data_IF_037067620059
#
_entry.id   IF_037067620059
#
_cell.length_a   1.000
_cell.length_b   1.000
_cell.length_c   1.000
_cell.angle_alpha   90.00
_cell.angle_beta   90.00
_cell.angle_gamma   90.00
#
_symmetry.space_group_name_H-M   'P 1'
#
loop_
_entity.id
_entity.type
_entity.pdbx_description
1 polymer ?
#
# COMPACT_ATOMS: atom_id res chain seq x y z
N UNK A 1 28.32 -56.64 19.17
CA UNK A 1 29.00 -54.73 18.99
C UNK A 1 28.88 -54.45 17.80
N UNK A 2 28.64 -55.51 16.53
CA UNK A 2 28.44 -54.95 15.28
C UNK A 2 27.10 -54.17 15.16
N UNK A 3 25.78 -54.83 15.95
CA UNK A 3 24.56 -54.68 16.21
C UNK A 3 24.31 -52.72 16.64
N UNK A 4 25.11 -52.66 17.85
CA UNK A 4 25.35 -51.44 18.19
C UNK A 4 26.23 -50.14 17.57
N UNK A 5 27.19 -50.60 16.61
CA UNK A 5 28.00 -49.53 15.94
C UNK A 5 26.74 -49.19 14.57
N UNK A 6 25.99 -50.19 13.76
CA UNK A 6 25.20 -49.79 12.85
C UNK A 6 23.83 -48.94 12.92
N UNK A 7 24.06 -48.83 14.30
CA UNK A 7 22.73 -48.39 15.13
C UNK A 7 23.33 -46.65 15.01
N UNK A 8 24.70 -46.48 15.29
CA UNK A 8 25.20 -45.04 15.55
C UNK A 8 25.20 -44.41 14.44
N UNK A 9 25.37 -44.85 12.89
CA UNK A 9 25.71 -44.42 12.08
C UNK A 9 24.26 -44.07 11.50
N UNK A 10 23.02 -44.66 11.77
CA UNK A 10 21.93 -44.51 11.67
C UNK A 10 20.98 -43.11 12.49
N UNK A 11 21.58 -43.58 13.64
CA UNK A 11 21.45 -42.25 14.99
C UNK A 11 21.77 -41.00 14.29
N UNK A 12 23.00 -40.70 14.11
CA UNK A 12 23.60 -39.40 13.14
C UNK A 12 22.84 -39.19 12.07
N UNK A 13 22.73 -40.47 11.17
CA UNK A 13 22.12 -39.68 9.96
C UNK A 13 20.80 -39.09 10.29
N UNK A 14 19.46 -39.79 10.88
CA UNK A 14 18.50 -38.91 11.34
C UNK A 14 18.79 -37.80 12.17
N UNK A 15 19.79 -38.18 13.25
CA UNK A 15 19.70 -35.89 13.34
C UNK A 15 20.27 -35.35 12.22
N UNK A 16 21.28 -35.64 11.65
CA UNK A 16 21.70 -34.63 10.38
C UNK A 16 20.48 -34.31 9.61
N UNK A 17 19.40 -35.61 9.27
CA UNK A 17 18.23 -34.78 8.55
C UNK A 17 17.48 -33.76 9.58
N UNK A 18 17.09 -34.39 10.81
CA UNK A 18 16.28 -33.58 11.82
C UNK A 18 16.96 -32.55 11.99
N UNK A 19 17.60 -31.92 11.77
CA UNK A 19 18.77 -30.81 11.85
C UNK A 19 18.90 -29.93 10.57
N UNK A 20 19.01 -30.63 9.74
CA UNK A 20 18.53 -29.84 8.20
C UNK A 20 17.33 -29.50 8.21
N UNK A 21 16.57 -30.16 8.17
CA UNK A 21 14.48 -29.91 8.48
C UNK A 21 14.49 -28.33 9.42
N UNK A 22 15.27 -28.51 10.61
CA UNK A 22 14.62 -27.72 11.36
C UNK A 22 15.50 -26.30 10.85
N UNK A 23 16.66 -26.44 10.25
CA UNK A 23 17.32 -25.20 9.37
C UNK A 23 16.86 -25.29 8.50
N UNK A 24 16.19 -25.42 7.48
CA UNK A 24 15.21 -25.28 6.37
C UNK A 24 13.82 -24.90 6.64
N UNK A 25 13.16 -25.47 8.27
CA UNK A 25 11.81 -24.56 8.59
C UNK A 25 12.15 -22.96 9.05
N UNK A 26 13.40 -22.91 10.02
CA UNK A 26 14.00 -21.79 10.61
C UNK A 26 13.99 -20.76 9.29
N UNK A 27 14.63 -21.16 8.15
CA UNK A 27 14.76 -20.41 7.06
C UNK A 27 13.41 -20.09 6.40
N UNK A 28 12.72 -21.14 5.98
CA UNK A 28 11.75 -20.87 5.55
C UNK A 28 10.93 -19.68 6.42
N UNK A 29 10.53 -19.61 7.53
CA UNK A 29 9.83 -18.75 8.84
C UNK A 29 10.58 -17.65 8.76
N UNK A 30 11.57 -17.35 8.32
CA UNK A 30 12.23 -16.19 8.41
C UNK A 30 12.49 -15.71 7.01
N UNK A 31 12.64 -15.81 5.90
CA UNK A 31 11.51 -15.53 4.53
C UNK A 31 9.92 -15.16 4.80
N UNK A 32 9.66 -15.56 5.28
CA UNK A 32 8.25 -15.22 5.20
C UNK A 32 8.02 -14.08 6.30
N UNK A 33 8.56 -14.20 7.47
CA UNK A 33 8.34 -12.63 8.18
C UNK A 33 9.26 -11.78 8.04
N UNK A 34 10.47 -11.97 7.55
CA UNK A 34 11.17 -10.89 7.54
C UNK A 34 11.77 -10.05 6.14
N UNK A 35 12.31 -11.00 5.02
CA UNK A 35 12.07 -10.37 3.89
C UNK A 35 11.16 -10.83 2.44
N UNK A 36 10.70 -9.62 1.60
CA UNK A 36 10.45 -10.37 0.25
C UNK A 36 10.86 -9.62 -0.53
N UNK A 37 11.65 -10.57 -1.57
CA UNK A 37 12.31 -9.88 -2.89
C UNK A 37 10.59 -9.54 -3.62
N UNK A 38 11.05 -8.59 -4.21
CA UNK A 38 9.85 -7.73 -5.74
C UNK A 38 10.92 -7.28 -6.85
N UNK A 39 9.91 -7.69 -8.02
CA UNK A 39 10.63 -6.76 -9.22
C UNK A 39 9.88 -5.55 -9.65
N UNK A 40 10.49 -4.41 -9.93
CA UNK A 40 10.01 -3.46 -10.12
C UNK A 40 9.44 -3.37 -11.74
N UNK A 41 8.27 -3.38 -11.47
CA UNK A 41 7.70 -3.52 -13.11
C UNK A 41 7.23 -2.33 -13.49
N UNK A 42 7.68 -0.90 -13.16
CA UNK A 42 7.52 0.31 -13.72
C UNK A 42 8.65 0.86 -13.62
N UNK A 43 8.99 2.41 -14.50
CA UNK A 43 10.12 3.03 -14.51
C UNK A 43 9.44 4.33 -13.59
N UNK A 44 8.42 4.50 -12.62
CA UNK A 44 7.72 5.57 -12.01
C UNK A 44 9.05 5.94 -10.75
N UNK A 45 9.54 4.84 -10.53
CA UNK A 45 10.93 5.42 -9.50
C UNK A 45 12.10 5.98 -10.01
N UNK A 46 12.23 5.62 -11.38
CA UNK A 46 13.55 6.67 -11.84
C UNK A 46 13.84 7.73 -11.57
N UNK A 47 15.42 7.82 -11.18
CA UNK A 47 16.71 7.03 -11.04
C UNK A 47 16.71 6.24 -10.01
N UNK A 48 16.45 6.49 -9.21
CA UNK A 48 16.27 5.34 -7.29
C UNK A 48 16.21 4.13 -7.77
N UNK A 49 15.00 3.88 -8.46
CA UNK A 49 14.62 2.37 -8.78
C UNK A 49 14.49 2.16 -10.55
N UNK A 50 15.13 1.27 -10.96
CA UNK A 50 14.71 0.90 -12.79
C UNK A 50 13.82 -0.13 -12.37
N UNK A 51 13.06 -0.17 -13.78
CA UNK A 51 12.42 -1.06 -14.41
C UNK A 51 13.27 -2.73 -14.46
N UNK A 52 12.80 -3.53 -13.56
CA UNK A 52 12.99 -4.62 -13.61
C UNK A 52 14.06 -5.01 -12.82
N UNK A 53 14.66 -3.66 -11.69
CA UNK A 53 15.69 -4.26 -10.33
C UNK A 53 14.54 -5.36 -9.52
N UNK A 54 15.87 -5.79 -8.97
CA UNK A 54 15.12 -6.72 -7.82
C UNK A 54 15.50 -5.72 -6.23
N UNK A 55 14.25 -5.71 -5.64
CA UNK A 55 14.71 -4.94 -4.44
C UNK A 55 14.06 -6.21 -3.32
N UNK A 56 15.30 -6.07 -1.90
CA UNK A 56 14.38 -6.75 -1.01
C UNK A 56 13.93 -5.58 -0.01
N UNK A 57 12.81 -6.21 0.53
CA UNK A 57 11.67 -5.07 1.65
C UNK A 57 12.28 -6.24 2.74
N UNK A 58 12.48 -4.93 3.60
CA UNK A 58 12.10 -5.24 5.15
C UNK A 58 10.71 -5.18 5.56
N UNK A 59 10.27 -6.20 6.10
CA UNK A 59 8.96 -6.33 7.01
C UNK A 59 8.82 -5.65 7.95
N UNK A 60 10.13 -6.04 8.53
CA UNK A 60 9.61 -5.82 10.04
C UNK A 60 9.92 -4.23 10.49
N UNK A 61 10.06 -3.68 9.60
CA UNK A 61 9.83 -1.62 9.56
C UNK A 61 8.30 -1.40 9.61
N UNK A 62 7.54 -1.85 8.58
CA UNK A 62 6.25 -1.43 8.83
C UNK A 62 4.85 -2.66 9.10
N UNK A 63 5.99 -4.00 9.98
CA UNK A 63 4.93 -5.08 10.51
C UNK A 63 4.99 -5.85 9.03
N UNK A 64 4.96 -7.05 9.05
CA UNK A 64 4.46 -8.39 8.37
C UNK A 64 2.72 -8.57 8.60
N UNK A 65 2.31 -8.93 7.32
CA UNK A 65 0.93 -9.14 7.12
C UNK A 65 0.70 -10.75 7.08
N UNK A 66 -0.49 -11.33 8.09
CA UNK A 66 -0.42 -12.68 7.88
C UNK A 66 -2.13 -12.53 7.20
N UNK A 67 -1.97 -13.11 6.02
CA UNK A 67 -3.68 -13.43 5.19
C UNK A 67 -3.74 -14.90 4.84
N UNK A 68 -4.65 -15.13 4.58
CA UNK A 68 -5.24 -16.64 3.96
C UNK A 68 -4.60 -16.41 1.97
N UNK A 69 -3.32 -16.85 1.95
CA UNK A 69 -2.99 -16.55 0.72
C UNK A 69 -3.88 -17.60 -0.60
N UNK A 70 -4.51 -18.84 -0.22
CA UNK A 70 -5.35 -19.54 -0.85
C UNK A 70 -6.69 -18.77 -1.27
N UNK A 71 -7.63 -17.87 -0.25
CA UNK A 71 -8.54 -17.11 -0.29
C UNK A 71 -8.27 -16.07 -1.35
N UNK A 72 -6.53 -14.96 -1.31
CA UNK A 72 -6.21 -14.32 -2.04
C UNK A 72 -5.79 -14.39 -3.59
N UNK A 73 -5.05 -15.79 -3.78
CA UNK A 73 -5.04 -16.22 -5.16
C UNK A 73 -6.94 -16.54 -5.86
N UNK A 74 -7.78 -16.73 -4.87
CA UNK A 74 -9.50 -17.06 -5.37
C UNK A 74 -10.08 -16.14 -5.30
N UNK A 75 -9.35 -14.85 -5.26
CA UNK A 75 -10.47 -13.33 -5.20
C UNK A 75 -11.61 -13.45 -3.93
N UNK A 76 -11.79 -14.59 -2.85
CA UNK A 76 -12.31 -14.33 -1.92
C UNK A 76 -12.24 -13.14 -1.33
N UNK A 77 -13.34 -13.11 0.15
CA UNK A 77 -12.71 -12.06 1.07
C UNK A 77 -11.49 -12.12 1.91
N UNK A 78 -10.65 -11.50 1.63
CA UNK A 78 -9.20 -12.01 2.96
C UNK A 78 -9.30 -10.96 4.04
N UNK A 79 -9.24 -11.43 5.23
CA UNK A 79 -9.16 -10.66 6.42
C UNK A 79 -7.45 -10.74 6.72
N UNK A 80 -6.99 -9.46 6.82
CA UNK A 80 -5.70 -9.31 7.10
C UNK A 80 -5.47 -8.52 8.27
N UNK A 81 -4.51 -9.47 8.94
CA UNK A 81 -3.90 -9.22 10.13
C UNK A 81 -2.28 -8.17 10.09
N UNK A 82 -2.36 -7.37 10.70
CA UNK A 82 -0.78 -7.02 10.32
C UNK A 82 -0.29 -7.12 12.30
N UNK A 83 0.93 -7.58 12.15
CA UNK A 83 2.17 -7.49 12.85
C UNK A 83 2.69 -6.17 13.56
N UNK A 84 2.91 -6.25 14.63
CA UNK A 84 2.85 -4.21 14.51
C UNK A 84 5.12 -4.01 13.92
N UNK A 85 5.48 -3.17 13.67
CA UNK A 85 6.30 -3.22 13.08
C UNK A 85 7.25 -2.64 14.21
N UNK A 86 8.46 -2.33 13.82
CA UNK A 86 9.59 -1.74 14.84
C UNK A 86 9.49 -0.74 15.02
N UNK A 87 9.37 0.29 13.34
CA UNK A 87 9.57 1.65 13.82
C UNK A 87 8.38 2.46 12.72
N UNK A 88 8.24 3.35 13.14
CA UNK A 88 6.79 4.00 12.09
C UNK A 88 7.51 4.53 10.63
N UNK A 89 6.65 4.41 9.45
CA UNK A 89 7.51 5.09 8.51
C UNK A 89 7.36 6.44 8.04
N UNK A 90 8.25 6.92 7.72
CA UNK A 90 8.64 8.42 7.77
C UNK A 90 8.87 9.13 6.27
N UNK A 91 8.73 10.00 5.84
CA UNK A 91 8.74 10.90 4.65
C UNK A 91 10.01 10.46 3.87
N UNK A 92 9.97 9.98 2.88
CA UNK A 92 10.74 9.49 1.71
C UNK A 92 11.37 8.16 1.73
N UNK A 93 10.49 7.21 3.09
CA UNK A 93 11.06 5.99 2.93
C UNK A 93 10.10 5.29 1.50
N UNK A 94 10.76 4.37 0.52
CA UNK A 94 10.21 3.93 -0.06
C UNK A 94 9.07 2.75 0.20
N UNK A 95 8.00 2.58 -0.15
CA UNK A 95 6.99 1.66 0.23
C UNK A 95 6.67 0.85 -0.62
N UNK A 96 6.47 -0.51 -0.62
CA UNK A 96 6.11 -1.52 -1.47
C UNK A 96 4.43 -1.54 -0.91
N UNK A 97 3.68 -1.98 -1.68
CA UNK A 97 2.14 -1.77 -1.41
C UNK A 97 1.28 -2.46 -2.48
N UNK A 98 0.50 -3.34 -1.82
CA UNK A 98 -0.63 -3.67 -3.00
C UNK A 98 -1.66 -2.53 -3.78
N UNK A 99 -1.75 -2.75 -5.16
CA UNK A 99 -2.95 -1.40 -5.64
C UNK A 99 -3.94 -1.51 -4.69
N UNK A 100 -4.46 -0.13 -4.27
CA UNK A 100 -5.64 -0.16 -3.21
C UNK A 100 -7.40 -0.32 -4.78
N UNK A 101 -6.33 0.34 -5.97
CA UNK A 101 -7.69 0.15 -6.92
C UNK A 101 -7.33 -1.11 -7.91
N UNK A 102 -8.00 -2.02 -7.60
CA UNK A 102 -8.09 -3.43 -8.33
C UNK A 102 -8.84 -2.78 -10.08
N UNK A 103 -8.98 -3.99 -11.06
CA UNK A 103 -9.53 -4.06 -12.61
C UNK A 103 -11.26 -2.99 -12.38
N UNK A 104 -11.75 -3.04 -11.37
CA UNK A 104 -12.99 -2.18 -10.91
C UNK A 104 -12.42 -0.26 -10.32
N UNK A 105 -12.35 0.14 -11.18
CA UNK A 105 -11.97 1.72 -11.34
C UNK A 105 -12.49 2.62 -10.45
N UNK A 106 -14.01 2.16 -9.71
CA UNK A 106 -14.50 2.82 -8.80
C UNK A 106 -14.59 2.37 -7.25
N UNK A 107 -13.72 1.52 -6.76
CA UNK A 107 -13.67 0.91 -5.35
C UNK A 107 -12.39 0.98 -5.34
N UNK A 108 -12.35 1.32 -3.93
CA UNK A 108 -11.07 0.67 -2.97
C UNK A 108 -10.84 -1.11 -2.78
N UNK A 109 -10.40 -1.94 -3.73
CA UNK A 109 -9.89 -3.12 -3.76
C UNK A 109 -8.34 -3.54 -3.22
N UNK A 110 -8.57 -4.67 -2.85
CA UNK A 110 -7.25 -5.41 -2.37
C UNK A 110 -6.58 -6.12 -3.07
N UNK A 111 -5.97 -6.05 -4.26
CA UNK A 111 -5.35 -6.75 -5.16
C UNK A 111 -3.63 -7.33 -4.62
N UNK A 112 -3.92 -8.63 -4.56
CA UNK A 112 -2.40 -9.22 -3.82
C UNK A 112 -1.82 -9.57 -4.58
N UNK A 113 -2.03 -9.39 -6.42
CA UNK A 113 -1.00 -10.41 -7.14
C UNK A 113 -0.46 -8.32 -7.86
N UNK A 114 -1.14 -7.47 -7.41
CA UNK A 114 -0.47 -6.08 -8.17
C UNK A 114 -0.03 -5.42 -7.06
N UNK A 115 1.51 -4.87 -7.50
CA UNK A 115 2.12 -4.03 -6.36
C UNK A 115 2.60 -3.14 -6.98
N UNK A 116 2.82 -1.82 -6.40
CA UNK A 116 3.55 -0.41 -6.72
C UNK A 116 4.73 -0.26 -5.35
N UNK A 117 5.72 0.42 -6.33
CA UNK A 117 7.07 1.13 -5.04
C UNK A 117 6.69 2.28 -5.50
N UNK A 118 6.45 3.18 -4.24
CA UNK A 118 6.32 4.06 -4.06
C UNK A 118 6.94 5.50 -3.25
N UNK A 119 7.10 6.07 -3.41
CA UNK A 119 8.32 7.46 -2.07
C UNK A 119 6.66 7.70 -1.33
N UNK A 120 7.13 7.12 0.09
CA UNK A 120 5.85 8.10 0.53
C UNK A 120 6.70 9.88 1.11
N UNK A 121 5.33 10.45 0.14
CA UNK A 121 5.63 12.10 0.27
C UNK A 121 4.75 12.87 2.16
N UNK A 122 3.98 12.42 2.33
CA UNK A 122 3.17 12.71 3.41
C UNK A 122 2.33 11.43 4.21
N UNK A 123 2.79 12.02 5.63
CA UNK A 123 2.55 11.32 6.75
C UNK A 123 1.38 11.19 7.36
N UNK A 124 0.28 10.73 8.31
CA UNK A 124 -1.02 11.41 8.84
C UNK A 124 -0.72 12.63 9.36
N UNK A 125 -1.62 13.41 9.01
CA UNK A 125 -1.66 14.56 9.60
C UNK A 125 -0.54 16.03 8.89
N UNK A 126 -0.28 15.51 7.88
CA UNK A 126 0.41 16.32 7.34
C UNK A 126 -0.39 17.16 6.20
N UNK A 127 -0.27 18.17 5.40
CA UNK A 127 -0.98 18.84 4.25
C UNK A 127 0.27 18.47 3.63
N UNK A 128 -0.09 18.29 2.24
CA UNK A 128 0.64 18.25 0.53
C UNK A 128 0.38 19.13 -0.12
N UNK A 129 1.00 20.11 -0.41
CA UNK A 129 1.40 20.69 -1.61
C UNK A 129 2.49 20.46 -2.22
N UNK A 130 1.97 20.29 -4.26
CA UNK A 130 3.44 20.04 -4.91
C UNK A 130 3.00 20.91 -5.78
N UNK A 131 3.99 22.15 -5.99
CA UNK A 131 4.39 23.31 -7.10
C UNK A 131 5.16 22.97 -7.61
N UNK A 132 5.16 22.32 -9.01
CA UNK A 132 6.28 21.94 -10.00
C UNK A 132 6.30 23.26 -11.14
N UNK A 133 7.68 23.80 -10.98
CA UNK A 133 8.23 24.51 -11.61
C UNK A 133 8.36 23.95 -13.07
N UNK A 134 7.28 24.94 -14.09
CA UNK A 134 6.90 24.24 -15.87
C UNK A 134 7.30 23.14 -15.80
N UNK A 135 6.22 22.06 -16.39
CA UNK A 135 6.81 20.70 -16.68
C UNK A 135 6.20 20.40 -18.16
N UNK A 136 6.55 21.75 -18.82
CA UNK A 136 6.89 21.70 -20.79
C UNK A 136 7.67 20.75 -21.30
N UNK A 137 8.55 19.77 -20.62
CA UNK A 137 9.58 18.91 -21.33
C UNK A 137 9.67 17.66 -20.83
N UNK A 138 8.62 17.14 -20.36
CA UNK A 138 8.57 15.92 -19.84
C UNK A 138 7.60 14.67 -19.20
N UNK A 139 6.35 15.54 -20.73
CA UNK A 139 5.39 14.99 -20.90
C UNK A 139 5.28 13.56 -22.11
N UNK A 140 6.80 12.59 -21.99
CA UNK A 140 6.37 12.08 -23.18
C UNK A 140 6.32 10.59 -22.90
N UNK A 141 6.13 10.16 -21.65
CA UNK A 141 6.11 9.08 -21.62
C UNK A 141 5.26 8.62 -20.03
N UNK A 142 3.85 8.40 -20.42
CA UNK A 142 2.62 7.42 -20.05
C UNK A 142 2.74 7.47 -18.07
N UNK A 143 1.95 8.69 -17.73
CA UNK A 143 1.38 8.62 -16.61
C UNK A 143 -0.09 9.07 -16.61
N UNK A 144 -0.72 7.75 -17.25
CA UNK A 144 -2.25 7.56 -17.30
C UNK A 144 -2.65 7.14 -16.09
N UNK A 145 -2.20 7.99 -15.09
CA UNK A 145 -3.21 7.52 -14.19
C UNK A 145 -4.22 8.20 -14.67
N UNK A 146 -5.57 7.61 -14.90
CA UNK A 146 -6.35 8.08 -15.38
C UNK A 146 -6.92 8.25 -13.80
N UNK A 147 -7.11 9.78 -13.57
CA UNK A 147 -7.55 10.49 -12.85
C UNK A 147 -8.81 11.00 -13.39
N UNK A 148 -9.99 10.70 -13.02
CA UNK A 148 -11.35 11.48 -13.58
C UNK A 148 -11.24 12.80 -14.07
N UNK A 149 -10.78 13.05 -15.00
CA UNK A 149 -10.89 14.65 -15.75
C UNK A 149 -12.05 15.77 -14.27
N UNK A 150 -12.66 15.49 -14.13
CA UNK A 150 -14.09 16.01 -13.27
C UNK A 150 -13.05 16.36 -12.36
N UNK A 151 -12.36 15.79 -11.58
CA UNK A 151 -11.59 15.69 -9.85
C UNK A 151 -10.69 16.54 -9.88
N UNK A 152 -10.09 16.75 -11.41
CA UNK A 152 -8.72 18.00 -11.56
C UNK A 152 -9.84 19.63 -11.46
N UNK A 153 -10.24 19.75 -12.41
CA UNK A 153 -11.41 20.83 -12.45
C UNK A 153 -12.24 21.36 -11.30
N UNK A 154 -12.58 20.21 -10.43
CA UNK A 154 -13.11 20.62 -9.09
C UNK A 154 -12.33 21.31 -7.61
N UNK A 155 -11.71 20.63 -7.91
CA UNK A 155 -10.64 21.08 -7.24
C UNK A 155 -9.33 22.20 -7.76
N UNK A 156 -9.41 22.43 -8.74
CA UNK A 156 -8.42 23.40 -9.58
C UNK A 156 -7.14 23.34 -9.20
N UNK A 157 -6.55 21.76 -9.51
CA UNK A 157 -6.05 21.08 -9.11
C UNK A 157 -5.24 20.62 -11.04
N UNK A 158 -3.80 21.06 -10.98
CA UNK A 158 -3.25 20.65 -12.53
C UNK A 158 -1.98 19.73 -12.02
N UNK A 159 -1.38 19.34 -13.18
CA UNK A 159 -0.50 18.57 -13.00
C UNK A 159 0.75 19.32 -12.46
N UNK A 160 0.71 20.34 -12.93
CA UNK A 160 1.80 21.50 -12.35
C UNK A 160 1.69 21.73 -10.61
N UNK A 161 0.20 21.75 -10.42
CA UNK A 161 -0.21 22.58 -9.13
C UNK A 161 -0.98 21.23 -8.29
N UNK A 162 -0.81 20.41 -7.60
CA UNK A 162 -1.50 19.67 -6.80
C UNK A 162 -1.42 20.26 -5.08
N UNK A 163 -2.74 20.07 -4.96
CA UNK A 163 -3.08 20.47 -3.04
C UNK A 163 -3.57 22.07 -3.31
N UNK A 164 -3.58 22.22 -1.80
CA UNK A 164 -3.28 21.71 -0.28
C UNK A 164 -4.20 20.41 -0.17
N UNK A 165 -3.50 18.93 -0.25
CA UNK A 165 -3.98 17.71 0.30
C UNK A 165 -3.83 17.61 1.88
N UNK A 166 -4.70 17.65 2.67
CA UNK A 166 -4.49 17.48 4.25
C UNK A 166 -4.68 15.42 3.95
N UNK A 167 -3.97 14.68 4.89
CA UNK A 167 -3.61 13.58 5.46
C UNK A 167 -4.44 13.05 6.11
N UNK A 168 -5.31 12.42 6.41
CA UNK A 168 -5.80 12.13 7.55
C UNK A 168 -5.14 11.47 8.23
N UNK A 169 -5.47 11.48 10.06
CA UNK A 169 -5.17 10.76 10.93
C UNK A 169 -6.19 9.82 11.16
N UNK A 170 -5.82 8.26 12.03
CA UNK A 170 -7.82 8.11 12.57
C UNK A 170 -7.45 8.69 13.59
N UNK A 171 -9.22 8.90 13.52
CA UNK A 171 -9.93 10.05 14.44
C UNK A 171 -10.27 11.10 13.73
N UNK A 172 -9.30 11.63 13.18
CA UNK A 172 -9.58 12.96 12.68
C UNK A 172 -11.12 13.29 12.33
N UNK A 173 -11.40 14.35 12.31
CA UNK A 173 -12.74 15.19 11.79
C UNK A 173 -12.70 15.94 10.89
N UNK A 174 -13.23 15.67 9.73
CA UNK A 174 -13.60 17.28 8.87
C UNK A 174 -14.88 17.04 8.60
N UNK A 175 -15.27 18.17 7.82
CA UNK A 175 -16.47 18.67 7.47
C UNK A 175 -16.87 17.61 6.49
N UNK A 176 -17.73 17.29 5.83
CA UNK A 176 -18.55 16.91 4.71
C UNK A 176 -18.97 18.17 4.03
N UNK A 177 -18.46 18.63 2.81
CA UNK A 177 -18.87 19.08 1.63
C UNK A 177 -18.39 18.68 0.15
N UNK A 178 -18.40 19.71 -0.86
CA UNK A 178 -18.31 19.11 -2.25
C UNK A 178 -16.84 18.94 -2.81
N UNK A 179 -15.86 19.60 -2.06
CA UNK A 179 -14.48 19.14 -2.42
C UNK A 179 -13.59 18.41 -1.24
N UNK A 180 -14.27 18.13 0.14
CA UNK A 180 -13.97 16.56 0.39
C UNK A 180 -14.43 15.32 0.54
N UNK A 181 -15.50 15.36 0.04
CA UNK A 181 -16.49 14.15 -0.59
C UNK A 181 -15.84 14.02 -1.84
N UNK A 182 -15.39 14.71 -2.46
CA UNK A 182 -14.41 14.24 -4.05
C UNK A 182 -13.11 13.98 -3.41
N UNK A 183 -12.73 14.59 -2.30
CA UNK A 183 -11.20 14.12 -2.09
C UNK A 183 -11.09 12.89 -1.24
N UNK A 184 -12.22 12.76 -0.49
CA UNK A 184 -11.76 11.21 0.53
C UNK A 184 -13.23 10.35 0.16
N UNK A 185 -14.22 10.76 -0.79
CA UNK A 185 -15.28 10.12 -0.71
C UNK A 185 -14.74 8.63 -0.66
N UNK A 186 -14.31 7.79 -1.79
CA UNK A 186 -13.52 6.56 -2.40
C UNK A 186 -13.15 5.96 -0.79
N UNK A 187 -12.46 7.08 0.24
CA UNK A 187 -11.37 5.90 1.13
C UNK A 187 -12.80 5.99 2.36
N UNK A 188 -13.53 6.60 2.36
CA UNK A 188 -14.76 6.91 3.38
C UNK A 188 -16.09 5.58 3.00
N UNK A 189 -16.48 5.53 1.49
CA UNK A 189 -16.85 4.03 0.73
C UNK A 189 -16.45 2.95 1.79
N UNK A 190 -14.83 2.89 1.43
CA UNK A 190 -13.96 1.91 1.55
C UNK A 190 -14.32 1.51 3.38
N UNK A 191 -14.23 2.87 3.94
CA UNK A 191 -14.26 2.08 4.92
C UNK A 191 -15.91 1.86 5.69
N UNK A 192 -16.60 2.29 5.76
CA UNK A 192 -18.32 2.24 5.75
C UNK A 192 -18.43 1.28 5.24
N UNK A 193 -18.04 0.72 4.26
CA UNK A 193 -18.92 -0.45 3.44
C UNK A 193 -19.95 0.18 2.78
N UNK A 194 -20.42 1.30 2.28
CA UNK A 194 -21.45 2.09 2.21
C UNK A 194 -21.25 3.15 0.87
N UNK A 195 -22.28 3.07 -0.01
CA UNK A 195 -21.85 4.54 -1.36
C UNK A 195 -22.28 6.02 -0.27
N UNK A 196 -21.68 6.95 -0.35
CA UNK A 196 -21.80 8.40 -0.21
C UNK A 196 -23.18 8.88 -1.40
N UNK A 197 -23.93 9.33 -0.86
CA UNK A 197 -25.35 9.79 -2.09
C UNK A 197 -25.15 11.27 -1.72
N UNK A 198 -25.38 12.00 -2.60
CA UNK A 198 -25.87 13.83 -2.47
C UNK A 198 -27.53 13.24 -2.99
N UNK A 199 -28.23 13.78 -1.99
CA UNK A 199 -29.44 13.97 -1.98
C UNK A 199 -30.01 15.82 -1.33
N UNK A 200 -30.99 16.18 -1.51
CA UNK A 200 -31.95 17.42 -0.52
C UNK A 200 -30.50 18.26 -0.34
N UNK A 201 -29.41 18.33 -1.03
CA UNK A 201 -28.54 19.25 -0.56
C UNK A 201 -27.39 18.95 0.84
N UNK A 202 -27.92 17.89 0.91
CA UNK A 202 -27.29 17.14 2.20
C UNK A 202 -25.99 15.81 1.66
N UNK A 203 -25.09 15.20 2.43
CA UNK A 203 -24.50 14.00 2.34
C UNK A 203 -24.91 12.54 3.09
N UNK A 204 -25.18 11.78 2.46
CA UNK A 204 -25.47 10.55 3.33
C UNK A 204 -24.71 9.22 2.56
N UNK A 205 -24.14 8.47 3.91
CA UNK A 205 -23.66 7.02 3.84
C UNK A 205 -24.91 6.35 4.65
N UNK A 206 -25.38 5.67 3.31
CA UNK A 206 -26.12 4.85 3.53
C UNK A 206 -27.87 5.46 3.86
N UNK A 207 -28.38 4.88 4.89
CA UNK A 207 -29.56 5.88 5.21
C UNK A 207 -29.47 7.46 6.34
N UNK A 208 -27.82 7.43 6.75
CA UNK A 208 -27.96 8.37 7.72
C UNK A 208 -27.06 9.42 6.71
N UNK A 209 -28.01 10.97 7.45
CA UNK A 209 -26.94 12.19 7.20
C UNK A 209 -26.56 12.25 7.82
N UNK A 210 -25.00 12.78 6.92
CA UNK A 210 -23.78 13.15 8.15
C UNK A 210 -23.09 14.53 7.54
N UNK A 211 -22.46 15.55 8.55
CA UNK A 211 -22.25 16.66 8.18
C UNK A 211 -20.76 16.64 8.17
N UNK A 212 -19.93 15.53 9.20
CA UNK A 212 -18.36 15.81 9.79
C UNK A 212 -18.46 14.33 9.63
N UNK A 213 -16.67 13.47 8.86
CA UNK A 213 -16.72 12.17 8.97
C UNK A 213 -15.55 11.76 9.83
N UNK A 214 -15.23 11.55 10.98
CA UNK A 214 -14.29 10.40 11.59
C UNK A 214 -13.73 9.47 10.87
N UNK A 215 -12.24 9.71 10.67
CA UNK A 215 -11.34 8.66 9.81
C UNK A 215 -11.01 7.54 10.89
N UNK A 216 -11.42 6.24 10.53
CA UNK A 216 -11.33 5.12 10.86
C UNK A 216 -9.27 4.57 10.64
N UNK A 217 -8.83 4.82 9.73
CA UNK A 217 -7.66 4.83 9.66
C UNK A 217 -6.90 5.96 9.28
N UNK A 218 -5.21 5.88 9.36
CA UNK A 218 -4.35 6.74 9.24
C UNK A 218 -4.32 6.42 7.77
N UNK A 219 -4.00 7.52 7.00
CA UNK A 219 -3.83 7.49 5.29
C UNK A 219 -2.24 7.81 5.46
N UNK A 220 -1.53 7.73 4.15
CA UNK A 220 -0.31 7.79 3.74
C UNK A 220 -0.61 8.49 2.38
N UNK A 221 0.19 9.50 1.99
CA UNK A 221 0.38 9.98 0.51
C UNK A 221 1.66 9.83 -0.15
N UNK A 222 1.27 8.86 -1.25
CA UNK A 222 2.97 8.12 -1.80
C UNK A 222 2.58 8.56 -3.24
N UNK A 223 3.66 9.68 -3.91
CA UNK A 223 3.76 9.68 -5.55
C UNK A 223 5.29 9.47 -5.96
N UNK A 224 5.41 9.48 -6.94
CA UNK A 224 6.41 9.51 -7.84
C UNK A 224 6.90 10.59 -7.48
N UNK A 225 8.47 10.86 -6.90
CA UNK A 225 8.97 12.13 -6.72
C UNK A 225 9.34 12.47 -8.09
N UNK A 226 9.59 14.00 -7.96
CA UNK A 226 10.66 14.78 -9.52
C UNK A 226 11.62 14.33 -9.00
N UNK A 227 12.28 13.78 -7.96
CA UNK A 227 13.51 13.57 -7.34
C UNK A 227 13.48 12.44 -8.47
N UNK A 228 12.89 11.25 -8.59
CA UNK A 228 12.60 10.07 -9.06
C UNK A 228 12.66 10.06 -10.45
N UNK A 229 12.30 11.41 -11.09
CA UNK A 229 12.42 11.64 -12.50
C UNK A 229 13.50 12.21 -13.14
N UNK A 230 14.15 12.78 -12.38
CA UNK A 230 15.13 13.93 -12.95
C UNK A 230 16.41 13.05 -13.45
#
# INVERSE_FOLDING_TARGET
QRVKEKNKWIDRLINFVFYGCVLALIWLLLQITTFSSFRIPTASMHPTLIKGDYVIVNKWIAGGRIFNVFNAVKNKHISIKRIPGIRRIRKNDILIFNSPVGQYKNRIHFDVMQYYAKRCVGLPGDTVAIILPTLSALVEDSLTFSFDHNYYDLLGWTAEKFGPLYIPCKGDQIPINSLTATQYGSVMEWETKQKIDYKDSAYFIGNHRFTNYQFKHCLLYTSPSPRDRS
#
